data_IF_288154484962
#
_entry.id   IF_288154484962
#
_cell.length_a   1.000
_cell.length_b   1.000
_cell.length_c   1.000
_cell.angle_alpha   90.00
_cell.angle_beta   90.00
_cell.angle_gamma   90.00
#
_symmetry.space_group_name_H-M   'P 1'
#
loop_
_entity.id
_entity.type
_entity.pdbx_description
1 polymer ?
#
# COMPACT_ATOMS: atom_id res chain seq x y z
N UNK A 1 10.63 20.46 -17.50
CA UNK A 1 9.68 18.79 -16.86
C UNK A 1 8.47 19.14 -15.82
N UNK A 2 7.29 19.43 -16.94
CA UNK A 2 6.15 19.56 -15.90
C UNK A 2 6.24 18.36 -14.87
N UNK A 3 6.54 18.48 -13.89
CA UNK A 3 6.78 17.74 -12.66
C UNK A 3 5.71 17.59 -12.15
N UNK A 4 5.80 15.50 -12.04
CA UNK A 4 4.62 15.16 -11.47
C UNK A 4 3.65 14.33 -11.78
N UNK A 5 3.80 13.87 -13.70
CA UNK A 5 3.04 13.32 -14.59
C UNK A 5 4.35 11.77 -14.76
N UNK A 6 3.51 10.95 -15.47
CA UNK A 6 3.71 9.78 -15.97
C UNK A 6 4.71 10.13 -17.43
N UNK A 7 4.94 11.60 -17.40
CA UNK A 7 5.68 11.98 -18.80
C UNK A 7 7.47 11.49 -18.45
N UNK A 8 8.12 11.52 -17.31
CA UNK A 8 9.27 10.90 -16.91
C UNK A 8 9.38 9.80 -17.31
N UNK A 9 8.44 8.82 -16.62
CA UNK A 9 8.31 7.27 -16.79
C UNK A 9 8.39 6.93 -18.47
N UNK A 10 7.74 8.21 -19.24
CA UNK A 10 7.79 7.46 -20.45
C UNK A 10 8.52 7.91 -21.71
N UNK A 11 10.21 8.16 -21.12
CA UNK A 11 11.13 8.76 -21.37
C UNK A 11 11.57 7.40 -22.05
N UNK A 12 11.34 6.21 -20.94
CA UNK A 12 11.98 5.01 -21.74
C UNK A 12 11.24 3.93 -21.67
N UNK A 13 10.68 2.93 -22.36
CA UNK A 13 9.61 1.92 -22.51
C UNK A 13 10.99 0.73 -22.51
N UNK A 14 10.70 -0.13 -21.84
CA UNK A 14 11.00 -1.78 -21.80
C UNK A 14 10.57 -2.21 -21.93
N UNK A 15 10.47 -3.53 -22.82
CA UNK A 15 9.85 -4.77 -23.31
C UNK A 15 9.89 -5.39 -21.68
N UNK A 16 8.72 -6.13 -20.89
CA UNK A 16 8.58 -7.18 -20.43
C UNK A 16 9.33 -8.19 -21.17
N UNK A 17 10.27 -8.82 -20.19
CA UNK A 17 11.19 -10.05 -20.39
C UNK A 17 9.43 -11.26 -19.51
N UNK A 18 9.73 -12.51 -20.51
CA UNK A 18 8.76 -13.28 -19.63
C UNK A 18 7.56 -12.87 -19.46
N UNK A 19 6.58 -12.52 -20.23
CA UNK A 19 5.30 -11.68 -20.29
C UNK A 19 4.30 -12.53 -19.62
N UNK A 20 4.19 -13.77 -19.40
CA UNK A 20 3.26 -15.01 -19.13
C UNK A 20 3.64 -15.17 -17.17
N UNK A 21 4.89 -15.15 -16.94
CA UNK A 21 5.00 -15.46 -15.98
C UNK A 21 4.39 -14.97 -14.62
N UNK A 22 3.62 -15.58 -13.94
CA UNK A 22 2.65 -15.11 -12.75
C UNK A 22 3.52 -14.16 -11.88
N UNK A 23 3.47 -12.87 -11.52
CA UNK A 23 4.25 -12.48 -10.33
C UNK A 23 3.24 -11.75 -9.40
N UNK A 24 3.51 -12.45 -7.94
CA UNK A 24 3.44 -11.26 -6.66
C UNK A 24 4.17 -10.22 -6.75
N UNK A 25 3.58 -9.22 -6.69
CA UNK A 25 4.26 -7.76 -6.12
C UNK A 25 4.38 -8.05 -4.52
N UNK A 26 5.46 -8.44 -4.28
CA UNK A 26 5.60 -8.27 -2.58
C UNK A 26 5.25 -6.67 -1.86
N UNK A 27 5.44 -5.76 -2.44
CA UNK A 27 5.56 -4.49 -2.21
C UNK A 27 5.06 -2.81 -2.68
N UNK A 28 3.78 -2.67 -2.96
CA UNK A 28 3.08 -1.60 -2.99
C UNK A 28 2.53 -0.97 -2.07
N UNK A 29 2.36 0.43 -2.44
CA UNK A 29 1.74 1.42 -1.61
C UNK A 29 0.53 2.12 -2.42
N UNK A 30 -0.81 2.61 -0.85
CA UNK A 30 -1.32 3.90 -1.65
C UNK A 30 -1.68 4.86 -0.81
N UNK A 31 -2.00 5.63 -1.42
CA UNK A 31 -2.58 6.84 -0.58
C UNK A 31 -3.16 8.00 -1.90
N UNK A 32 -4.43 8.72 -1.50
CA UNK A 32 -5.01 10.05 -2.06
C UNK A 32 -4.74 11.02 -1.77
N UNK A 33 -3.79 11.63 -0.87
CA UNK A 33 -3.09 13.01 -0.30
C UNK A 33 -2.19 12.83 0.02
N UNK A 34 -0.75 12.84 0.10
CA UNK A 34 0.46 13.16 0.21
C UNK A 34 0.97 14.27 0.52
N UNK A 35 0.62 14.82 1.26
CA UNK A 35 1.03 16.21 1.92
C UNK A 35 2.30 16.64 2.21
N UNK A 36 3.02 15.30 2.61
CA UNK A 36 4.61 15.53 2.85
C UNK A 36 5.81 15.41 1.70
N UNK A 37 5.18 15.11 0.18
CA UNK A 37 5.71 14.59 -0.54
C UNK A 37 5.95 15.12 -2.11
N UNK A 38 5.79 16.14 -2.73
CA UNK A 38 5.42 16.71 -4.01
C UNK A 38 6.59 15.67 -4.90
N UNK A 39 6.18 15.63 -6.06
CA UNK A 39 4.72 16.07 -6.78
C UNK A 39 3.95 14.50 -6.41
N UNK A 40 4.04 13.56 -6.46
CA UNK A 40 3.10 12.23 -6.23
C UNK A 40 1.81 11.99 -5.35
N UNK A 41 1.18 13.36 -5.38
CA UNK A 41 -0.28 13.16 -4.08
C UNK A 41 -1.06 11.93 -4.13
N UNK A 42 -1.17 11.29 -5.19
CA UNK A 42 -2.44 9.92 -5.50
C UNK A 42 -1.91 8.95 -6.65
N UNK A 43 -2.02 7.77 -5.41
CA UNK A 43 -1.54 6.36 -5.77
C UNK A 43 -2.68 5.48 -5.35
N UNK A 44 -3.56 5.16 -5.94
CA UNK A 44 -4.99 4.03 -5.72
C UNK A 44 -4.89 3.12 -7.09
N UNK A 45 -6.17 2.38 -6.33
CA UNK A 45 -6.47 0.99 -7.53
C UNK A 45 -6.26 1.45 -8.54
N UNK A 46 -7.12 2.66 -9.51
CA UNK A 46 -6.99 2.79 -10.53
C UNK A 46 -5.30 2.97 -11.48
N UNK A 47 -4.39 3.78 -10.82
CA UNK A 47 -2.97 3.78 -11.08
C UNK A 47 -2.15 2.53 -10.94
N UNK A 48 -2.53 1.91 -10.03
CA UNK A 48 -1.78 0.62 -9.29
C UNK A 48 -2.12 -0.29 -10.63
N UNK A 49 -3.55 -0.47 -10.73
CA UNK A 49 -4.45 -1.45 -12.04
C UNK A 49 -3.90 -1.22 -13.55
N UNK A 50 -3.10 0.32 -13.56
CA UNK A 50 -2.50 0.54 -14.92
C UNK A 50 -1.16 -0.14 -14.68
N UNK A 51 -0.34 -0.30 -14.07
CA UNK A 51 0.71 -0.35 -13.56
C UNK A 51 0.62 -2.03 -13.61
N UNK A 52 -0.03 -3.11 -12.87
CA UNK A 52 -0.35 -4.28 -13.25
C UNK A 52 -0.07 -4.54 -14.73
N UNK A 53 -1.20 -4.12 -15.42
CA UNK A 53 -1.27 -3.85 -16.97
C UNK A 53 0.03 -3.48 -17.83
N UNK A 54 0.43 -3.12 -17.40
CA UNK A 54 1.51 -2.55 -18.44
C UNK A 54 2.85 -3.25 -18.96
N UNK A 55 2.65 -4.63 -18.80
CA UNK A 55 3.64 -5.38 -19.69
C UNK A 55 3.75 -6.62 -19.00
N UNK A 56 3.91 -6.68 -17.39
CA UNK A 56 4.35 -7.90 -16.81
C UNK A 56 2.84 -8.33 -16.33
N UNK A 57 2.82 -9.87 -15.67
CA UNK A 57 1.69 -10.97 -15.74
C UNK A 57 1.59 -10.70 -14.02
N UNK A 58 1.29 -9.65 -13.42
CA UNK A 58 1.20 -9.25 -11.76
C UNK A 58 -0.63 -9.78 -11.71
N UNK A 59 -0.44 -10.87 -10.81
CA UNK A 59 -1.77 -11.41 -10.87
C UNK A 59 -1.84 -10.99 -8.98
N UNK A 60 -1.17 -10.76 -8.27
CA UNK A 60 -1.05 -10.57 -6.78
C UNK A 60 -0.42 -9.34 -6.07
N UNK A 61 -0.66 -8.79 -5.18
CA UNK A 61 -0.05 -7.67 -4.49
C UNK A 61 0.05 -7.43 -3.40
N UNK A 62 0.99 -6.95 -2.55
CA UNK A 62 0.94 -7.08 -1.22
C UNK A 62 1.03 -5.36 -0.90
N UNK A 63 0.47 -5.02 -0.28
CA UNK A 63 0.35 -3.48 0.49
C UNK A 63 1.14 -3.69 1.50
N UNK A 64 2.24 -2.45 1.79
CA UNK A 64 3.02 -2.43 3.30
C UNK A 64 2.20 -0.74 3.26
N UNK A 65 2.38 -0.32 5.06
CA UNK A 65 2.17 0.76 5.44
C UNK A 65 2.95 2.08 4.87
N UNK A 66 2.18 3.07 4.54
CA UNK A 66 2.60 4.13 3.67
C UNK A 66 2.34 5.76 5.04
N UNK A 67 1.54 5.72 6.06
CA UNK A 67 0.76 6.80 6.70
C UNK A 67 -0.81 7.16 6.11
N UNK A 68 -1.24 6.49 5.35
CA UNK A 68 -1.92 7.04 4.36
C UNK A 68 -3.81 6.97 5.73
N UNK A 69 -4.53 7.45 5.19
CA UNK A 69 -5.88 7.31 5.97
C UNK A 69 -5.76 6.99 7.40
N UNK A 70 -4.75 7.39 8.11
CA UNK A 70 -4.81 7.15 9.56
C UNK A 70 -6.15 8.05 9.98
N UNK A 71 -6.87 7.06 11.38
CA UNK A 71 -8.32 8.19 11.91
C UNK A 71 -7.69 9.21 12.37
N UNK A 72 -8.54 10.05 11.83
CA UNK A 72 -7.86 11.71 12.50
C UNK A 72 -8.35 11.49 13.86
N UNK A 73 -9.20 10.47 14.75
CA UNK A 73 -9.28 11.06 15.69
C UNK A 73 -8.90 9.38 16.84
N UNK A 74 -9.48 9.51 18.04
CA UNK A 74 -9.30 8.25 18.97
C UNK A 74 -7.27 8.04 19.43
N UNK A 75 -7.26 7.19 20.59
CA UNK A 75 -5.93 7.03 20.66
C UNK A 75 -5.15 6.81 19.66
N UNK A 76 -3.52 7.14 20.00
CA UNK A 76 -2.74 7.50 18.69
C UNK A 76 -2.25 6.22 18.12
N UNK A 77 -2.42 5.27 19.08
CA UNK A 77 -1.67 3.88 18.87
C UNK A 77 -3.13 3.52 17.82
N UNK A 78 -3.70 3.54 17.73
CA UNK A 78 -5.41 2.93 17.09
C UNK A 78 -5.48 3.76 15.87
N UNK A 79 -4.98 4.97 15.57
CA UNK A 79 -4.64 5.82 14.36
C UNK A 79 -4.52 4.93 13.11
N UNK A 80 -3.46 4.21 13.11
CA UNK A 80 -2.91 3.07 11.74
C UNK A 80 -4.39 2.10 11.40
N UNK A 81 -4.95 1.93 12.40
CA UNK A 81 -5.83 0.83 12.32
C UNK A 81 -6.95 1.59 10.63
N UNK A 82 -7.12 2.57 10.45
CA UNK A 82 -7.95 3.34 9.10
C UNK A 82 -7.18 2.93 8.29
N UNK A 83 -5.88 3.05 8.50
CA UNK A 83 -5.09 2.62 6.80
C UNK A 83 -5.49 1.33 6.55
N UNK A 84 -5.32 0.04 7.49
CA UNK A 84 -6.02 -1.05 7.09
C UNK A 84 -7.14 -1.17 6.64
N UNK A 85 -8.40 -0.46 7.37
CA UNK A 85 -9.87 -0.32 6.71
C UNK A 85 -9.72 0.32 5.22
N UNK A 86 -9.09 1.16 5.11
CA UNK A 86 -8.74 1.76 3.86
C UNK A 86 -8.51 1.42 2.92
N UNK A 87 -7.36 0.17 2.83
CA UNK A 87 -6.65 -0.73 1.98
C UNK A 87 -7.92 -1.74 1.77
N UNK A 88 -8.12 -2.34 3.27
CA UNK A 88 -9.38 -3.29 2.97
C UNK A 88 -10.40 -3.35 1.97
N UNK A 89 -11.41 -1.50 1.47
CA UNK A 89 -12.15 -1.61 1.04
C UNK A 89 -11.52 -1.04 -0.66
N UNK A 90 -10.20 -0.86 -0.90
CA UNK A 90 -9.71 -0.83 -2.06
C UNK A 90 -9.17 -2.53 -2.72
N UNK A 91 -9.00 -3.39 -1.72
CA UNK A 91 -8.72 -4.84 -1.94
C UNK A 91 -10.17 -5.22 -2.47
N UNK A 92 -11.30 -5.08 -1.47
CA UNK A 92 -12.67 -5.47 -2.09
C UNK A 92 -12.72 -4.76 -3.53
N UNK A 93 -12.77 -3.94 -3.86
CA UNK A 93 -13.23 -3.49 -4.83
C UNK A 93 -12.28 -4.05 -6.48
N UNK A 94 -10.64 -4.64 -5.40
CA UNK A 94 -9.82 -4.71 -7.15
C UNK A 94 -10.82 -6.60 -7.11
N UNK A 95 -11.12 -7.06 -5.89
CA UNK A 95 -11.38 -8.31 -6.19
C UNK A 95 -12.61 -8.58 -6.98
N UNK A 96 -13.57 -7.77 -7.06
CA UNK A 96 -14.53 -7.68 -8.09
C UNK A 96 -14.02 -8.06 -9.70
N UNK A 97 -12.54 -8.19 -9.74
CA UNK A 97 -12.08 -8.28 -11.37
C UNK A 97 -12.86 -7.05 -12.99
N UNK A 98 -13.35 -5.99 -12.16
CA UNK A 98 -13.51 -4.56 -12.79
C UNK A 98 -11.92 -4.09 -13.09
N UNK A 99 -11.05 -4.35 -12.27
CA UNK A 99 -10.01 -3.69 -12.47
C UNK A 99 -8.78 -4.44 -13.18
N UNK A 100 -9.18 -5.75 -13.67
CA UNK A 100 -8.16 -5.92 -14.08
C UNK A 100 -8.26 -7.79 -13.80
N UNK A 101 -7.83 -8.65 -14.08
CA UNK A 101 -7.27 -10.38 -13.04
C UNK A 101 -6.04 -10.23 -12.43
N UNK A 102 -5.68 -8.73 -11.84
CA UNK A 102 -4.89 -9.17 -10.60
C UNK A 102 -5.72 -8.77 -9.38
N UNK A 103 -5.06 -9.26 -8.65
CA UNK A 103 -5.83 -9.28 -6.89
C UNK A 103 -4.46 -7.88 -6.01
N UNK A 104 -5.29 -6.88 -6.18
CA UNK A 104 -4.74 -5.56 -5.20
C UNK A 104 -4.54 -5.69 -3.89
N UNK A 105 -3.41 -5.89 -3.51
CA UNK A 105 -3.75 -5.77 -1.70
C UNK A 105 -4.21 -7.38 -0.84
N UNK A 106 -3.67 -8.55 -2.20
CA UNK A 106 -3.77 -9.77 -1.51
C UNK A 106 -3.86 -10.09 -0.14
N UNK A 107 -2.95 -9.69 0.04
CA UNK A 107 -2.16 -9.25 1.82
C UNK A 107 -2.04 -7.88 2.06
N UNK A 108 -2.19 -7.16 3.36
CA UNK A 108 -1.87 -6.35 3.98
C UNK A 108 -0.95 -6.05 5.26
N UNK A 109 0.16 -5.48 5.08
CA UNK A 109 1.00 -5.04 6.13
C UNK A 109 0.72 -3.94 6.55
N UNK A 110 0.37 -3.62 7.85
CA UNK A 110 -0.09 -2.22 8.51
C UNK A 110 1.02 -1.93 9.18
N UNK A 111 0.93 -0.83 10.44
CA UNK A 111 1.92 -0.75 11.03
C UNK A 111 1.20 -0.66 12.78
N UNK A 112 1.86 -1.23 13.79
CA UNK A 112 1.45 -0.91 15.09
C UNK A 112 3.21 -0.50 16.00
N UNK A 113 2.63 0.41 16.98
CA UNK A 113 3.90 0.58 17.77
C UNK A 113 4.65 -0.21 18.53
N UNK A 114 5.35 -1.18 18.29
CA UNK A 114 6.48 -2.31 19.17
C UNK A 114 6.65 -1.45 20.33
N UNK A 115 6.58 -0.49 20.15
CA UNK A 115 7.19 0.24 22.22
C UNK A 115 5.98 -0.06 22.96
N UNK A 116 5.19 -0.06 22.51
CA UNK A 116 4.19 0.01 23.50
C UNK A 116 3.95 -1.31 24.68
N UNK A 117 4.75 -2.25 24.35
CA UNK A 117 5.25 -3.79 25.11
C UNK A 117 4.16 -4.28 24.73
N UNK A 118 3.33 -4.90 26.54
CA UNK A 118 1.58 -5.93 26.00
C UNK A 118 0.61 -4.35 25.35
N UNK A 119 0.86 -3.42 25.63
CA UNK A 119 -0.21 -2.52 24.89
C UNK A 119 -0.98 -2.57 23.54
N UNK A 120 0.92 -3.36 22.88
CA UNK A 120 -0.12 -3.45 21.17
C UNK A 120 -0.73 -4.26 20.94
N UNK A 121 -0.74 -5.03 21.94
CA UNK A 121 -1.89 -6.15 21.89
C UNK A 121 -3.67 -5.63 21.03
N UNK A 122 -4.19 -4.88 21.80
CA UNK A 122 -5.19 -4.34 21.30
C UNK A 122 -5.22 -3.68 20.08
N UNK A 123 -3.91 -3.05 19.62
CA UNK A 123 -3.75 -2.39 18.48
C UNK A 123 -3.34 -3.72 17.28
N UNK A 124 -2.83 -4.91 17.86
CA UNK A 124 -2.99 -5.90 16.57
C UNK A 124 -3.78 -6.79 16.40
N UNK A 125 -5.05 -6.68 17.58
CA UNK A 125 -6.39 -7.29 17.32
C UNK A 125 -6.95 -6.60 16.24
N UNK A 126 -7.03 -4.86 16.78
CA UNK A 126 -7.82 -4.30 15.76
C UNK A 126 -7.59 -4.49 14.50
N UNK A 127 -6.52 -4.06 14.41
CA UNK A 127 -5.88 -4.32 12.87
C UNK A 127 -5.96 -5.80 11.89
N UNK A 128 -6.44 -6.50 13.10
CA UNK A 128 -6.61 -8.16 12.38
C UNK A 128 -8.31 -7.94 12.20
N UNK A 129 -8.89 -7.43 12.75
CA UNK A 129 -10.54 -6.96 12.83
C UNK A 129 -10.94 -6.33 11.58
N UNK A 130 -9.86 -5.01 11.08
CA UNK A 130 -9.73 -4.30 10.24
C UNK A 130 -10.04 -5.13 9.05
N UNK A 131 -9.24 -6.21 8.79
CA UNK A 131 -9.07 -6.78 7.58
C UNK A 131 -8.69 -8.36 8.04
N UNK A 132 -9.52 -8.95 8.15
CA UNK A 132 -9.67 -10.28 8.90
C UNK A 132 -9.42 -11.55 7.82
N UNK A 133 -9.58 -11.18 6.41
CA UNK A 133 -8.86 -11.80 5.26
C UNK A 133 -7.92 -11.76 4.76
N UNK A 134 -6.78 -10.03 4.92
CA UNK A 134 -6.09 -9.98 4.32
C UNK A 134 -4.99 -9.61 5.26
N UNK A 135 -5.08 -8.97 6.31
CA UNK A 135 -3.30 -8.75 7.20
C UNK A 135 -2.81 -9.77 7.99
N UNK A 136 -1.69 -9.80 7.30
CA UNK A 136 -0.94 -10.84 7.27
C UNK A 136 0.37 -10.23 8.41
N UNK A 137 0.31 -8.88 8.65
CA UNK A 137 1.54 -8.54 9.60
C UNK A 137 1.42 -6.97 9.83
N UNK A 138 2.99 -6.60 10.11
CA UNK A 138 3.19 -5.33 10.26
C UNK A 138 4.38 -5.19 10.02
N UNK A 139 4.49 -3.51 9.80
CA UNK A 139 6.00 -2.92 9.40
C UNK A 139 6.00 -1.66 10.88
N UNK A 140 6.94 -1.83 11.29
CA UNK A 140 7.98 -0.80 12.39
C UNK A 140 8.95 -0.41 11.21
N UNK A 141 8.40 1.09 10.87
CA UNK A 141 9.60 1.33 9.84
C UNK A 141 10.77 2.09 10.90
N UNK A 142 11.85 1.77 10.95
CA UNK A 142 13.14 1.28 11.59
C UNK A 142 14.28 2.31 10.55
N UNK A 143 14.09 2.70 9.67
CA UNK A 143 14.89 3.64 9.11
C UNK A 143 15.46 5.00 9.52
N UNK A 144 16.27 5.14 10.23
CA UNK A 144 17.68 5.87 10.72
C UNK A 144 18.76 6.39 10.28
N UNK A 145 19.17 7.31 10.25
CA UNK A 145 20.49 8.01 9.91
C UNK A 145 20.99 8.72 10.59
N UNK A 146 22.20 8.99 10.73
CA UNK A 146 22.74 9.90 11.73
C UNK A 146 23.19 10.91 11.30
N UNK A 147 22.89 11.19 10.14
CA UNK A 147 23.07 12.55 8.95
C UNK A 147 21.69 12.97 9.19
N UNK A 148 21.29 14.69 9.65
CA UNK A 148 20.67 15.49 10.21
C UNK A 148 19.51 15.40 8.21
N UNK A 149 20.19 15.57 7.58
CA UNK A 149 20.23 15.75 5.95
C UNK A 149 19.31 14.64 5.24
#
# INVERSE_FOLDING_TARGET
MPFGGNDWLALTQEKALEPELPICDPHHHFWDFRTGRIPYQRYLLHELAADMQSGHNVRSTVFIEARAMYRADGPEEMRPVGEVEFVQGLAAASASGLYGPGRAAAAIVGHANLNLGDRVVPVLEALKAASPNRFRGIRHSVTWDPHPE
#
